data_IF_239685561278
#
_entry.id   IF_239685561278
#
_cell.length_a   1.000
_cell.length_b   1.000
_cell.length_c   1.000
_cell.angle_alpha   90.00
_cell.angle_beta   90.00
_cell.angle_gamma   90.00
#
_symmetry.space_group_name_H-M   'P 1'
#
loop_
_entity.id
_entity.type
_entity.pdbx_description
1 polymer ?
#
# COMPACT_ATOMS: atom_id res chain seq x y z
N UNK A 1 -3.39 -16.12 14.27
CA UNK A 1 -2.16 -15.61 13.71
C UNK A 1 -2.50 -14.05 13.22
N UNK A 2 -1.67 -13.46 13.53
CA UNK A 2 -1.89 -11.74 13.09
C UNK A 2 -1.27 -12.03 11.55
N UNK A 3 -1.58 -11.13 10.64
CA UNK A 3 -1.66 -11.05 9.60
C UNK A 3 -0.52 -10.01 9.48
N UNK A 4 0.14 -9.85 8.17
CA UNK A 4 1.55 -9.30 8.00
C UNK A 4 0.94 -7.39 8.40
N UNK A 5 -0.18 -7.24 7.50
CA UNK A 5 -1.02 -5.76 7.67
C UNK A 5 -1.23 -5.43 9.09
N UNK A 6 -1.79 -6.35 9.42
CA UNK A 6 -2.37 -6.15 10.71
C UNK A 6 -1.14 -5.05 11.80
N UNK A 7 0.29 -6.41 11.53
CA UNK A 7 1.43 -5.91 12.61
C UNK A 7 2.03 -4.72 12.19
N UNK A 8 2.10 -4.82 10.54
CA UNK A 8 2.77 -3.31 10.08
C UNK A 8 1.98 -2.46 10.79
N UNK A 9 0.57 -2.17 10.38
CA UNK A 9 -0.46 -1.01 10.86
C UNK A 9 -0.33 -1.15 12.36
N UNK A 10 0.00 -1.96 13.33
CA UNK A 10 0.14 -1.66 14.75
C UNK A 10 1.72 -0.89 14.89
N UNK A 11 2.76 -1.32 14.27
CA UNK A 11 3.57 -1.12 14.43
C UNK A 11 4.17 0.77 14.01
N UNK A 12 3.26 1.20 12.74
CA UNK A 12 3.43 2.21 12.35
C UNK A 12 2.50 3.26 13.03
N UNK A 13 1.54 2.90 13.70
CA UNK A 13 0.57 3.47 14.94
C UNK A 13 1.20 3.31 15.95
N UNK A 14 2.06 2.51 16.28
CA UNK A 14 3.03 3.11 17.54
C UNK A 14 3.99 4.61 17.26
N UNK A 15 4.89 4.18 16.36
CA UNK A 15 5.55 5.26 15.90
C UNK A 15 4.79 6.50 16.27
N UNK A 16 4.01 6.83 15.64
CA UNK A 16 3.15 8.44 15.62
C UNK A 16 2.05 8.71 16.61
N UNK A 17 1.82 7.35 17.00
CA UNK A 17 0.76 7.19 18.37
C UNK A 17 -0.49 7.73 17.59
N UNK A 18 -0.60 7.16 16.72
CA UNK A 18 -2.09 7.61 15.54
C UNK A 18 -3.15 7.06 16.16
N UNK A 19 -3.92 7.82 15.90
CA UNK A 19 -5.37 8.12 16.26
C UNK A 19 -6.73 7.52 15.12
N UNK A 20 -5.87 8.09 14.59
CA UNK A 20 -7.41 8.06 12.91
C UNK A 20 -6.75 6.85 12.38
N UNK A 21 -7.92 6.09 11.20
CA UNK A 21 -7.44 5.00 10.44
C UNK A 21 -8.36 5.11 9.68
N UNK A 22 -8.06 4.94 8.45
CA UNK A 22 -8.69 4.63 7.24
C UNK A 22 -8.11 3.77 6.12
N UNK A 23 -9.13 2.78 5.84
CA UNK A 23 -8.93 1.53 5.07
C UNK A 23 -9.37 1.71 3.98
N UNK A 24 -8.83 1.50 2.54
CA UNK A 24 -9.43 1.09 0.73
C UNK A 24 -9.23 -0.12 0.96
N UNK A 25 -10.30 -0.88 0.06
CA UNK A 25 -10.62 -2.52 -0.03
C UNK A 25 -10.72 -2.99 1.41
N UNK A 26 -11.46 -3.07 1.92
CA UNK A 26 -11.90 -3.89 3.31
C UNK A 26 -12.20 -5.34 3.37
N UNK A 27 -13.20 -5.98 2.20
CA UNK A 27 -13.60 -7.13 1.86
C UNK A 27 -13.87 -7.75 3.24
N UNK A 28 -13.73 -8.91 3.39
CA UNK A 28 -13.76 -10.09 4.68
C UNK A 28 -13.64 -9.14 6.04
N UNK A 29 -13.22 -8.00 6.33
CA UNK A 29 -12.59 -7.25 7.77
C UNK A 29 -11.50 -7.85 8.42
N UNK A 30 -10.79 -8.43 7.93
CA UNK A 30 -9.40 -9.37 8.61
C UNK A 30 -8.56 -8.15 9.45
N UNK A 31 -8.83 -7.10 8.54
CA UNK A 31 -7.97 -6.65 8.90
C UNK A 31 -8.25 -5.33 9.64
N UNK A 32 -9.22 -4.68 8.89
CA UNK A 32 -9.55 -3.63 9.54
C UNK A 32 -10.66 -3.67 11.18
N UNK A 33 -11.41 -4.93 11.11
CA UNK A 33 -12.94 -5.46 12.58
C UNK A 33 -11.58 -5.45 13.69
N UNK A 34 -9.91 -6.06 13.49
CA UNK A 34 -8.96 -6.71 14.27
C UNK A 34 -8.08 -5.05 14.75
N UNK A 35 -8.35 -3.93 14.27
CA UNK A 35 -7.40 -2.75 14.88
C UNK A 35 -8.47 -1.87 15.55
N UNK A 36 -8.15 -1.69 16.49
CA UNK A 36 -8.50 -0.58 17.96
C UNK A 36 -7.72 0.78 17.58
N UNK A 37 -8.39 1.74 17.64
CA UNK A 37 -7.98 3.11 16.90
C UNK A 37 -8.59 4.21 18.37
N UNK A 38 -7.81 5.09 18.74
CA UNK A 38 -8.57 6.04 19.79
C UNK A 38 -9.91 6.86 19.24
N UNK A 39 -9.42 7.19 17.55
CA UNK A 39 -10.00 8.17 17.39
C UNK A 39 -10.65 7.94 15.98
N UNK A 40 -11.04 8.53 14.72
CA UNK A 40 -11.86 7.81 14.02
C UNK A 40 -11.30 6.62 13.26
N UNK A 41 -12.24 5.57 12.56
CA UNK A 41 -12.09 4.39 11.57
C UNK A 41 -12.96 4.45 10.50
N UNK A 42 -12.15 4.48 9.51
CA UNK A 42 -13.13 4.74 8.09
C UNK A 42 -12.49 3.63 7.44
N UNK A 43 -13.70 2.70 6.88
CA UNK A 43 -13.96 1.86 6.35
C UNK A 43 -14.25 2.24 4.83
N UNK A 44 -13.99 1.97 3.79
CA UNK A 44 -14.49 1.85 2.28
C UNK A 44 -14.07 1.03 1.54
N UNK A 45 -15.54 0.21 0.74
CA UNK A 45 -15.28 -1.36 0.38
C UNK A 45 -16.55 -0.85 -0.23
N UNK A 46 -16.75 -1.61 -2.47
CA UNK A 46 -17.67 -1.65 -2.62
C UNK A 46 -18.87 -2.75 -2.09
N UNK A 47 -18.00 -3.69 -1.51
CA UNK A 47 -18.94 -4.87 -1.00
C UNK A 47 -18.52 -5.52 0.33
N UNK A 48 -18.88 -4.89 1.67
CA UNK A 48 -18.15 -6.25 2.75
C UNK A 48 -19.16 -7.13 2.55
N UNK A 49 -17.93 -8.14 2.79
CA UNK A 49 -18.12 -9.96 2.73
C UNK A 49 -18.54 -10.07 4.72
N UNK A 50 -18.74 -8.99 5.41
CA UNK A 50 -19.37 -9.05 6.28
C UNK A 50 -20.56 -8.14 6.72
N UNK A 51 -21.17 -8.34 8.36
CA UNK A 51 -22.10 -7.41 8.48
C UNK A 51 -21.54 -5.98 9.20
N UNK A 52 -21.49 -5.15 8.54
CA UNK A 52 -20.91 -3.92 9.26
C UNK A 52 -21.70 -3.57 10.42
N UNK A 53 -22.72 -3.18 10.51
CA UNK A 53 -23.77 -3.43 11.93
C UNK A 53 -22.95 -3.54 13.01
N UNK A 54 -22.42 -4.89 12.88
CA UNK A 54 -21.66 -5.42 13.87
C UNK A 54 -20.59 -4.38 14.94
N UNK A 55 -20.26 -3.84 13.71
CA UNK A 55 -18.97 -2.93 14.11
C UNK A 55 -18.97 -1.52 13.83
N UNK A 56 -20.00 -1.03 13.57
CA UNK A 56 -20.42 0.49 13.53
C UNK A 56 -20.63 0.84 15.01
N UNK A 57 -19.99 2.17 14.83
CA UNK A 57 -20.71 3.21 16.19
C UNK A 57 -20.02 4.87 15.71
N UNK A 58 -19.54 5.49 17.30
CA UNK A 58 -19.73 6.74 16.61
C UNK A 58 -18.07 7.35 16.55
N UNK A 59 -17.76 6.09 16.29
CA UNK A 59 -15.71 6.25 15.91
C UNK A 59 -15.60 5.20 14.53
N UNK A 60 -16.54 4.50 14.27
CA UNK A 60 -15.98 3.54 13.06
C UNK A 60 -17.52 3.86 12.17
N UNK A 61 -17.05 3.92 10.97
CA UNK A 61 -17.97 4.25 9.72
C UNK A 61 -17.40 3.30 9.02
N UNK A 62 -18.45 2.89 7.89
CA UNK A 62 -18.35 2.35 6.83
C UNK A 62 -18.86 2.80 5.34
N UNK A 63 -18.23 2.48 4.34
CA UNK A 63 -19.02 3.81 3.18
C UNK A 63 -19.04 2.47 1.89
N UNK A 64 -19.95 2.02 1.89
CA UNK A 64 -20.28 0.99 0.51
C UNK A 64 -20.21 1.35 -0.84
N UNK A 65 -19.26 1.93 -1.19
CA UNK A 65 -18.82 2.61 -2.35
C UNK A 65 -17.86 1.90 -2.90
N UNK A 66 -17.10 2.17 -3.69
CA UNK A 66 -15.80 2.62 -4.56
C UNK A 66 -14.92 3.74 -3.54
N UNK A 67 -13.40 3.75 -3.77
CA UNK A 67 -12.63 4.68 -3.18
C UNK A 67 -13.08 6.18 -3.88
N UNK A 68 -13.79 6.09 -5.33
CA UNK A 68 -13.39 7.66 -6.09
C UNK A 68 -14.92 8.21 -5.40
N UNK A 69 -15.75 6.97 -5.53
CA UNK A 69 -17.15 8.06 -4.55
C UNK A 69 -16.66 8.52 -3.43
N UNK A 70 -16.11 7.80 -2.67
CA UNK A 70 -15.55 8.32 -1.30
C UNK A 70 -15.05 9.49 -1.29
N UNK A 71 -14.11 9.41 -2.18
CA UNK A 71 -13.09 10.68 -2.28
C UNK A 71 -13.68 12.03 -2.54
N UNK A 72 -15.00 11.57 -3.35
CA UNK A 72 -15.74 12.48 -4.09
C UNK A 72 -16.43 13.31 -2.78
N UNK A 73 -17.01 12.41 -2.06
CA UNK A 73 -18.19 12.61 -1.29
C UNK A 73 -17.98 12.87 0.37
N UNK A 74 -16.74 12.33 0.75
CA UNK A 74 -16.18 12.57 2.17
C UNK A 74 -15.75 13.79 2.78
N UNK A 75 -16.66 14.58 2.95
CA UNK A 75 -16.36 16.32 3.26
C UNK A 75 -16.47 16.10 5.17
N UNK A 76 -15.71 15.21 5.61
CA UNK A 76 -14.84 15.77 7.12
C UNK A 76 -13.96 15.98 7.07
N UNK A 77 -13.79 17.01 8.33
CA UNK A 77 -12.35 17.55 8.34
C UNK A 77 -11.50 16.39 9.23
N UNK A 78 -11.66 15.44 9.50
CA UNK A 78 -11.04 14.39 9.65
C UNK A 78 -9.52 14.14 8.93
N UNK A 79 -8.20 14.37 9.56
CA UNK A 79 -6.75 13.64 8.61
C UNK A 79 -6.64 12.48 9.30
N UNK A 80 -6.26 11.47 8.73
CA UNK A 80 -6.39 9.87 8.71
C UNK A 80 -4.58 10.04 8.89
N UNK A 81 -4.09 9.36 10.57
CA UNK A 81 -2.69 9.33 10.98
C UNK A 81 -2.34 7.93 10.10
N UNK A 82 -2.86 6.51 9.97
CA UNK A 82 -2.62 5.90 9.29
C UNK A 82 -3.61 5.25 7.76
N UNK A 83 -3.02 5.16 6.79
CA UNK A 83 -4.18 4.53 5.72
C UNK A 83 -3.27 3.55 5.12
N UNK A 84 -4.88 2.45 4.77
CA UNK A 84 -3.94 1.35 4.07
C UNK A 84 -4.77 1.26 2.86
N UNK A 85 -4.10 1.37 1.88
CA UNK A 85 -4.92 1.03 0.62
C UNK A 85 -4.52 -0.67 0.15
N UNK A 86 -5.62 -1.50 -0.35
CA UNK A 86 -5.90 -2.39 -0.81
C UNK A 86 -6.81 -2.95 -1.42
N UNK A 87 -7.14 -1.54 -2.40
CA UNK A 87 -8.26 -1.76 -3.35
C UNK A 87 -8.35 -2.80 -4.71
N UNK A 88 -8.45 -2.04 -5.68
CA UNK A 88 -8.18 -2.63 -6.80
C UNK A 88 -6.94 -2.84 -7.58
N UNK A 89 -6.68 -3.61 -7.86
CA UNK A 89 -4.93 -4.00 -7.86
C UNK A 89 -4.22 -3.94 -9.22
N UNK A 90 -4.91 -2.77 -9.83
CA UNK A 90 -4.11 -2.43 -10.75
C UNK A 90 -3.34 -0.63 -10.42
N UNK A 91 -2.86 -0.06 -10.95
CA UNK A 91 -1.53 0.78 -10.65
C UNK A 91 -2.10 2.33 -11.38
N UNK A 92 -3.03 2.18 -12.04
CA UNK A 92 -4.16 3.46 -12.13
C UNK A 92 -4.78 3.81 -11.27
N UNK A 93 -5.58 2.64 -10.38
CA UNK A 93 -6.41 2.94 -9.50
C UNK A 93 -5.82 3.22 -8.00
N UNK A 94 -5.25 2.03 -7.70
CA UNK A 94 -3.68 2.34 -6.56
C UNK A 94 -3.15 3.76 -6.15
N UNK A 95 -2.64 4.08 -7.50
CA UNK A 95 -2.06 5.53 -7.63
C UNK A 95 -3.04 6.26 -7.49
N UNK A 96 -4.42 6.70 -7.90
CA UNK A 96 -5.19 7.51 -7.84
C UNK A 96 -6.20 7.51 -5.98
N UNK A 97 -6.33 6.29 -5.54
CA UNK A 97 -6.35 6.06 -4.04
C UNK A 97 -4.85 6.79 -3.40
N UNK A 98 -3.83 7.00 -3.52
CA UNK A 98 -2.84 6.96 -3.29
C UNK A 98 -2.79 8.51 -2.86
N UNK A 99 -2.98 9.09 -4.39
CA UNK A 99 -3.09 10.98 -4.38
C UNK A 99 -4.01 11.19 -3.64
N UNK A 100 -5.45 10.86 -3.57
CA UNK A 100 -6.20 10.97 -2.65
C UNK A 100 -6.39 11.00 -1.52
N UNK A 101 -5.60 9.79 -0.72
CA UNK A 101 -5.24 9.86 0.37
C UNK A 101 -4.33 10.78 1.20
N UNK A 102 -3.48 11.10 -0.12
CA UNK A 102 -2.29 12.15 0.63
C UNK A 102 -3.03 13.69 1.25
N UNK A 103 -4.45 14.04 0.46
CA UNK A 103 -5.27 15.13 0.87
C UNK A 103 -5.92 14.98 2.02
N UNK A 104 -6.14 13.68 2.54
CA UNK A 104 -7.07 13.07 3.80
C UNK A 104 -5.91 12.93 4.73
N UNK A 105 -4.85 12.78 4.48
CA UNK A 105 -4.00 12.31 5.53
C UNK A 105 -3.05 13.89 6.31
N UNK A 106 -2.91 13.23 7.74
CA UNK A 106 -2.28 14.20 8.54
C UNK A 106 -0.45 14.17 8.25
N UNK A 107 0.10 15.46 8.49
CA UNK A 107 1.41 15.97 8.49
C UNK A 107 2.41 14.62 8.56
N UNK A 108 2.28 13.74 9.50
CA UNK A 108 3.03 12.60 10.21
C UNK A 108 2.53 11.47 9.56
N UNK A 109 1.37 11.24 9.08
CA UNK A 109 0.83 10.24 8.44
C UNK A 109 1.78 9.18 7.77
N UNK A 110 1.45 7.57 7.88
CA UNK A 110 2.17 6.64 7.14
C UNK A 110 0.89 6.23 6.09
N UNK A 111 1.16 5.91 4.90
CA UNK A 111 0.17 5.16 4.00
C UNK A 111 1.09 3.85 3.67
N UNK A 112 0.38 2.75 3.62
CA UNK A 112 0.78 1.51 3.63
C UNK A 112 -0.13 0.99 2.38
N UNK A 113 0.91 0.89 1.24
CA UNK A 113 0.29 0.05 0.18
C UNK A 113 0.37 -1.31 0.05
N UNK A 114 -1.38 -2.20 0.01
CA UNK A 114 -1.03 -3.61 -0.58
C UNK A 114 -0.14 -3.71 -2.19
N UNK A 115 0.02 -5.15 -2.09
CA UNK A 115 0.32 -5.72 -3.44
C UNK A 115 1.59 -5.07 -3.91
N UNK A 116 2.20 -4.36 -4.06
CA UNK A 116 3.52 -3.61 -4.45
C UNK A 116 4.52 -4.27 -4.99
N UNK A 117 4.22 -5.72 -4.77
CA UNK A 117 5.63 -6.74 -5.99
C UNK A 117 5.21 -7.81 -5.58
N UNK A 118 4.71 -8.01 -6.92
CA UNK A 118 3.91 -9.63 -6.84
C UNK A 118 4.97 -10.97 -6.36
N UNK A 119 4.48 -12.01 -6.27
CA UNK A 119 5.38 -13.19 -6.23
C UNK A 119 5.97 -13.60 -6.71
N UNK A 120 5.27 -13.78 -8.11
CA UNK A 120 5.64 -14.30 -9.35
C UNK A 120 4.35 -13.26 -10.90
N UNK A 121 5.66 -14.11 -11.52
CA UNK A 121 4.73 -13.44 -13.20
C UNK A 121 3.13 -13.56 -13.16
N UNK A 122 2.58 -14.55 -12.67
CA UNK A 122 0.91 -14.55 -12.59
C UNK A 122 0.33 -13.72 -12.34
N UNK A 123 0.80 -13.74 -10.85
CA UNK A 123 0.54 -13.16 -9.69
C UNK A 123 0.18 -11.58 -10.11
N UNK A 124 1.39 -11.12 -11.00
CA UNK A 124 1.55 -9.96 -11.59
C UNK A 124 0.75 -9.53 -12.80
N UNK A 125 -0.50 -10.66 -13.30
CA UNK A 125 -1.29 -10.31 -14.22
C UNK A 125 -2.44 -9.59 -13.78
N UNK A 126 -2.39 -8.02 -14.62
CA UNK A 126 -3.74 -7.01 -14.41
C UNK A 126 -4.86 -7.88 -14.32
N UNK A 127 -5.19 -8.88 -14.63
CA UNK A 127 -6.20 -10.30 -14.55
C UNK A 127 -6.28 -10.91 -13.69
N UNK A 128 -7.50 -11.04 -12.69
CA UNK A 128 -7.21 -12.01 -11.72
C UNK A 128 -7.68 -13.32 -12.26
N UNK A 129 -8.99 -13.35 -13.19
CA UNK A 129 -9.00 -14.68 -14.14
C UNK A 129 -7.43 -15.51 -14.74
N UNK A 130 -6.67 -14.29 -15.50
CA UNK A 130 -5.80 -14.98 -16.68
C UNK A 130 -4.93 -14.75 -15.44
N UNK A 131 -4.35 -14.83 -14.48
CA UNK A 131 -3.55 -15.41 -12.98
C UNK A 131 -3.86 -16.37 -13.28
N UNK A 132 -5.14 -16.95 -12.89
CA UNK A 132 -5.30 -18.39 -12.23
C UNK A 132 -5.23 -19.31 -13.26
N UNK A 133 -6.17 -19.08 -14.59
CA UNK A 133 -5.97 -19.77 -15.66
C UNK A 133 -4.68 -19.71 -16.12
N UNK A 134 -3.74 -19.12 -16.48
CA UNK A 134 -2.71 -19.18 -17.25
C UNK A 134 -1.31 -20.04 -16.28
N UNK A 135 -1.31 -19.71 -14.77
CA UNK A 135 -0.92 -20.56 -13.93
C UNK A 135 -1.36 -22.15 -13.77
N UNK A 136 -2.39 -22.02 -13.86
CA UNK A 136 -3.28 -23.95 -13.72
C UNK A 136 -2.43 -24.52 -14.95
N UNK A 137 -2.54 -23.57 -16.13
CA UNK A 137 -1.62 -23.97 -17.17
C UNK A 137 -0.24 -24.71 -17.47
N UNK A 138 0.56 -24.08 -16.69
CA UNK A 138 1.35 -24.27 -16.34
C UNK A 138 1.54 -25.32 -15.54
N UNK A 139 1.61 -25.08 -14.21
CA UNK A 139 2.06 -26.10 -13.34
C UNK A 139 0.90 -27.31 -13.13
N UNK A 140 1.31 -28.20 -13.04
CA UNK A 140 0.50 -29.28 -13.11
C UNK A 140 0.58 -29.81 -11.27
N UNK A 141 1.43 -29.50 -10.57
CA UNK A 141 1.38 -29.39 -9.32
C UNK A 141 0.28 -27.80 -8.59
N UNK A 142 -0.38 -28.21 -8.23
CA UNK A 142 -1.53 -27.25 -7.43
C UNK A 142 -0.70 -26.68 -6.50
N UNK A 143 -0.03 -27.05 -5.59
CA UNK A 143 0.45 -26.86 -4.53
C UNK A 143 1.70 -25.27 -5.23
N UNK A 144 1.77 -25.05 -6.27
CA UNK A 144 3.22 -23.71 -6.90
C UNK A 144 1.73 -23.01 -7.62
N UNK A 145 0.51 -23.36 -7.42
CA UNK A 145 -0.20 -22.35 -7.88
C UNK A 145 0.16 -20.92 -7.23
N UNK A 146 0.10 -19.90 -7.51
CA UNK A 146 -0.26 -18.71 -6.95
C UNK A 146 -1.14 -18.91 -6.00
N UNK A 147 -1.03 -18.65 -4.47
CA UNK A 147 -2.26 -17.58 -3.64
C UNK A 147 -2.74 -16.76 -3.66
N UNK A 148 -2.17 -15.57 -4.10
CA UNK A 148 -2.74 -14.48 -3.94
C UNK A 148 -2.45 -13.42 -5.68
N UNK A 149 -3.50 -13.05 -5.98
CA UNK A 149 -3.19 -12.12 -6.83
C UNK A 149 -3.23 -10.58 -6.68
N UNK A 150 -2.15 -9.72 -7.17
CA UNK A 150 -1.61 -8.57 -6.77
C UNK A 150 -1.72 -7.77 -7.76
N UNK A 151 -1.99 -8.59 -9.10
CA UNK A 151 -2.31 -7.40 -10.37
C UNK A 151 -1.10 -6.76 -10.82
N UNK A 152 -1.08 -4.96 -11.22
CA UNK A 152 -0.19 -4.63 -11.41
C UNK A 152 0.00 -3.29 -10.78
N UNK A 153 -0.12 -3.92 -10.04
CA UNK A 153 0.08 -2.62 -8.41
C UNK A 153 1.81 -2.31 -8.12
N UNK A 154 2.65 -3.16 -8.52
CA UNK A 154 4.02 -3.06 -8.89
C UNK A 154 4.52 -1.98 -9.23
N UNK A 155 3.83 -1.11 -10.60
CA UNK A 155 3.90 -0.17 -11.28
C UNK A 155 3.56 1.69 -10.37
N UNK A 156 3.22 1.06 -9.41
CA UNK A 156 2.76 2.32 -8.74
C UNK A 156 4.28 2.79 -8.13
N UNK A 157 5.11 2.21 -7.87
CA UNK A 157 6.34 2.34 -7.14
C UNK A 157 7.11 3.14 -8.46
N UNK A 158 6.88 3.35 -9.40
CA UNK A 158 7.67 3.99 -10.52
C UNK A 158 6.82 5.66 -10.51
N UNK A 159 5.34 5.53 -10.09
CA UNK A 159 4.64 6.65 -10.13
C UNK A 159 5.12 7.61 -9.05
N UNK A 160 5.31 6.86 -7.99
CA UNK A 160 5.67 7.47 -6.27
C UNK A 160 6.94 7.56 -6.70
N UNK A 161 8.05 7.29 -7.04
CA UNK A 161 9.22 8.22 -7.10
C UNK A 161 9.49 9.36 -8.21
N UNK A 162 8.52 9.24 -9.29
CA UNK A 162 8.31 10.58 -10.65
C UNK A 162 7.70 11.46 -9.78
N UNK A 163 6.37 11.20 -9.53
CA UNK A 163 5.92 12.14 -8.70
C UNK A 163 5.29 12.77 -7.62
N UNK A 164 5.63 11.90 -6.45
CA UNK A 164 5.62 12.45 -5.35
C UNK A 164 6.80 12.49 -4.74
N UNK A 165 7.62 13.40 -4.95
CA UNK A 165 8.99 13.89 -4.76
C UNK A 165 9.27 14.29 -3.38
N UNK A 166 8.11 14.60 -2.67
CA UNK A 166 7.92 15.28 -1.27
C UNK A 166 7.67 14.17 -0.43
N UNK A 167 7.50 12.95 -1.03
CA UNK A 167 7.39 11.84 -0.35
C UNK A 167 8.88 10.79 0.12
N UNK A 168 9.10 10.42 0.48
CA UNK A 168 9.98 8.63 1.13
C UNK A 168 8.89 7.68 0.86
N UNK A 169 9.72 6.53 0.63
CA UNK A 169 8.70 5.43 0.18
C UNK A 169 10.16 4.18 0.82
N UNK A 170 9.47 2.80 1.46
CA UNK A 170 9.75 1.66 1.31
C UNK A 170 9.58 0.41 1.06
N UNK A 171 9.41 -0.44 0.43
CA UNK A 171 8.65 -1.99 0.52
C UNK A 171 9.34 -2.97 0.69
N UNK A 172 8.59 -3.29 1.91
CA UNK A 172 8.95 -4.37 2.99
C UNK A 172 8.49 -5.63 1.91
N UNK A 173 9.65 -6.26 1.59
CA UNK A 173 10.06 -7.62 1.32
C UNK A 173 9.90 -9.01 1.95
N UNK A 174 9.96 -9.15 3.43
CA UNK A 174 9.59 -10.14 4.09
C UNK A 174 8.40 -10.29 4.89
N UNK A 175 8.19 -11.41 5.56
CA UNK A 175 8.05 -11.54 6.27
C UNK A 175 6.08 -11.60 6.76
N UNK A 176 5.76 -11.20 5.26
CA UNK A 176 4.32 -11.97 4.89
C UNK A 176 3.79 -10.76 3.37
N UNK A 177 2.91 -10.57 3.08
CA UNK A 177 2.31 -10.13 1.71
C UNK A 177 3.85 -8.95 1.80
N UNK A 178 4.18 -8.71 0.67
CA UNK A 178 4.97 -7.46 0.14
C UNK A 178 4.25 -6.40 0.56
N UNK A 179 4.66 -4.91 1.21
CA UNK A 179 3.92 -3.80 1.16
C UNK A 179 4.66 -2.68 0.92
N UNK A 180 4.10 -1.56 0.63
CA UNK A 180 5.20 -0.56 1.04
C UNK A 180 5.02 0.94 1.33
N UNK A 181 5.61 1.19 2.49
CA UNK A 181 5.13 2.44 3.58
C UNK A 181 5.84 3.14 2.99
N UNK A 182 4.85 4.44 2.57
CA UNK A 182 5.07 5.78 2.44
C UNK A 182 5.11 7.04 3.43
N UNK A 183 5.78 7.82 3.53
CA UNK A 183 5.84 8.87 4.25
C UNK A 183 6.04 10.39 3.66
N UNK A 184 6.24 11.17 4.50
CA UNK A 184 6.14 13.14 4.01
C UNK A 184 7.71 12.80 4.77
N UNK A 185 8.50 13.49 3.64
CA UNK A 185 10.54 13.61 3.82
C UNK A 185 10.34 14.66 5.07
N UNK A 186 9.21 15.76 4.87
CA UNK A 186 9.54 16.93 5.31
C UNK A 186 9.25 16.54 7.17
N UNK A 187 9.10 15.06 7.63
CA UNK A 187 8.54 15.01 8.62
C UNK A 187 9.77 14.18 9.68
N UNK A 188 10.24 13.54 9.22
CA UNK A 188 11.41 12.91 9.32
C UNK A 188 12.84 13.74 9.14
N UNK A 189 13.35 14.12 10.65
CA UNK A 189 14.83 15.07 10.30
C UNK A 189 15.90 14.34 9.13
N UNK A 190 16.58 15.49 8.48
CA UNK A 190 17.17 14.85 7.70
C UNK A 190 18.50 14.29 7.89
N UNK A 191 18.99 14.16 9.52
CA UNK A 191 20.29 13.99 9.72
C UNK A 191 20.64 12.48 10.02
N UNK A 192 19.11 11.49 9.62
CA UNK A 192 19.31 10.03 9.05
C UNK A 192 19.29 10.08 8.22
N UNK A 193 21.09 9.54 7.37
CA UNK A 193 21.08 9.23 6.02
C UNK A 193 19.82 8.09 5.34
N UNK A 194 18.63 8.24 5.22
CA UNK A 194 17.90 7.79 4.02
C UNK A 194 19.05 6.55 4.22
N UNK A 195 18.73 5.05 4.73
CA UNK A 195 19.41 4.19 3.77
C UNK A 195 19.28 3.91 2.35
N UNK A 196 18.09 4.83 2.22
CA UNK A 196 17.72 4.51 0.72
C UNK A 196 18.05 5.76 -0.25
N UNK A 197 18.76 5.05 -0.78
CA UNK A 197 18.86 6.17 -1.79
C UNK A 197 18.39 6.21 -3.28
N UNK A 198 17.59 7.17 -3.31
CA UNK A 198 16.93 7.27 -4.40
C UNK A 198 17.81 7.18 -5.45
N UNK A 199 17.50 6.21 -6.07
CA UNK A 199 18.90 5.64 -7.24
C UNK A 199 17.75 6.23 -8.60
N UNK A 200 18.03 7.77 -8.77
CA UNK A 200 17.23 8.59 -9.35
C UNK A 200 17.74 8.79 -10.87
N UNK A 201 18.39 7.57 -11.41
CA UNK A 201 18.05 8.06 -13.13
C UNK A 201 16.68 8.64 -13.51
N UNK A 202 16.46 9.94 -13.35
CA UNK A 202 15.63 11.08 -13.61
C UNK A 202 15.14 10.56 -15.11
N UNK A 203 15.85 10.35 -15.63
CA UNK A 203 15.24 9.78 -16.88
C UNK A 203 14.96 9.06 -17.19
N UNK A 204 15.43 7.80 -16.79
CA UNK A 204 15.04 6.51 -17.34
C UNK A 204 13.59 6.03 -16.56
N UNK A 205 13.34 6.98 -15.16
CA UNK A 205 12.19 6.89 -14.72
C UNK A 205 11.08 7.57 -15.17
N UNK A 206 11.32 8.76 -16.48
CA UNK A 206 10.42 9.69 -16.65
C UNK A 206 10.11 8.71 -18.31
N UNK A 207 10.75 7.93 -19.15
CA UNK A 207 10.75 7.37 -19.53
C UNK A 207 9.72 6.10 -19.64
N UNK A 208 10.11 5.18 -18.39
CA UNK A 208 9.06 4.04 -17.90
C UNK A 208 7.84 4.88 -17.43
N UNK A 209 7.79 6.30 -17.03
CA UNK A 209 6.52 6.61 -16.62
C UNK A 209 5.32 6.78 -17.70
N UNK A 210 6.03 7.07 -19.08
CA UNK A 210 5.54 7.31 -20.31
C UNK A 210 4.92 6.48 -20.83
N UNK A 211 5.34 5.36 -20.74
CA UNK A 211 5.63 3.79 -21.07
C UNK A 211 4.69 3.21 -20.48
N UNK A 212 4.26 3.41 -18.91
CA UNK A 212 3.85 2.56 -17.77
C UNK A 212 2.46 1.59 -18.29
N UNK A 213 2.17 1.73 -19.29
CA UNK A 213 1.31 0.72 -19.27
C UNK A 213 1.71 -0.47 -20.27
N UNK A 214 2.90 -0.36 -21.10
CA UNK A 214 3.41 -1.69 -21.89
C UNK A 214 4.98 -1.89 -20.58
N UNK A 215 5.13 -1.69 -19.88
CA UNK A 215 6.05 -2.23 -18.70
C UNK A 215 5.41 -4.06 -18.22
N UNK A 216 5.94 -4.86 -18.36
CA UNK A 216 6.13 -6.12 -17.71
C UNK A 216 6.58 -6.66 -16.65
N UNK A 217 6.11 -7.45 -15.99
CA UNK A 217 6.62 -7.67 -14.65
C UNK A 217 8.30 -8.82 -14.50
N UNK A 218 8.58 -9.04 -15.53
CA UNK A 218 9.84 -9.62 -15.74
C UNK A 218 11.10 -8.82 -16.17
N UNK A 219 10.89 -7.79 -16.88
CA UNK A 219 11.35 -6.53 -17.17
C UNK A 219 11.76 -5.50 -16.19
N UNK A 220 10.63 -5.40 -15.33
CA UNK A 220 10.57 -4.44 -14.09
C UNK A 220 11.48 -5.35 -13.31
N UNK A 221 11.46 -6.68 -12.69
CA UNK A 221 11.98 -7.44 -11.82
C UNK A 221 13.45 -7.54 -12.47
N UNK A 222 13.80 -7.75 -13.74
CA UNK A 222 15.17 -8.43 -13.79
C UNK A 222 16.13 -7.20 -14.14
N UNK A 223 15.27 -6.07 -15.04
CA UNK A 223 16.13 -4.78 -15.35
C UNK A 223 16.20 -3.29 -14.33
N UNK A 224 15.03 -3.30 -13.87
CA UNK A 224 14.20 -1.91 -12.69
C UNK A 224 14.44 -2.29 -11.20
N UNK A 225 14.02 -3.40 -11.05
CA UNK A 225 14.34 -3.56 -9.64
C UNK A 225 15.46 -2.54 -8.89
N UNK A 226 16.67 -2.43 -8.82
CA UNK A 226 17.34 -1.45 -8.41
C UNK A 226 16.85 -0.02 -7.94
N UNK A 227 15.93 0.36 -8.89
CA UNK A 227 14.74 1.81 -8.50
C UNK A 227 14.36 1.88 -7.99
N UNK A 228 14.05 0.29 -6.67
CA UNK A 228 12.94 0.59 -6.05
C UNK A 228 14.01 0.28 -4.44
N UNK A 229 13.40 1.06 -3.65
CA UNK A 229 13.59 0.82 -2.13
C UNK A 229 12.71 -0.33 -1.33
N UNK A 230 14.00 -1.44 -1.74
CA UNK A 230 13.35 -2.82 -0.71
C UNK A 230 14.34 -2.82 0.42
N UNK A 231 13.36 -3.69 1.47
CA UNK A 231 14.02 -3.95 2.61
C UNK A 231 13.22 -4.78 3.72
N UNK A 232 13.85 -5.40 4.91
CA UNK A 232 13.14 -5.59 5.80
C UNK A 232 12.52 -5.22 6.62
N UNK A 233 11.49 -5.37 7.68
CA UNK A 233 10.52 -4.81 7.87
C UNK A 233 10.91 -4.36 8.94
N UNK A 234 11.85 -4.97 9.74
CA UNK A 234 12.37 -4.35 11.15
C UNK A 234 13.51 -3.38 11.06
N UNK A 235 14.24 -3.22 9.78
CA UNK A 235 15.13 -2.75 9.79
C UNK A 235 14.30 -1.58 9.07
N UNK A 236 13.05 -0.88 8.84
CA UNK A 236 12.42 -0.18 8.09
C UNK A 236 11.40 0.40 9.18
N UNK A 237 11.25 -0.39 10.42
CA UNK A 237 10.53 0.06 11.65
C UNK A 237 11.50 0.79 12.69
N UNK A 238 12.49 0.14 12.73
CA UNK A 238 13.48 0.40 13.09
C UNK A 238 14.51 1.98 12.78
N UNK A 239 14.61 2.29 11.78
CA UNK A 239 14.68 3.29 10.81
C UNK A 239 13.56 4.65 11.59
N UNK A 240 12.28 4.35 10.85
CA UNK A 240 11.47 5.29 10.92
C UNK A 240 10.84 5.45 12.67
N UNK A 241 11.25 4.60 13.75
CA UNK A 241 11.02 5.13 15.13
C UNK A 241 12.43 5.60 15.68
N UNK A 242 13.18 5.71 14.88
CA UNK A 242 14.70 6.76 15.15
C UNK A 242 14.77 7.57 14.66
N UNK A 243 14.37 8.01 13.25
CA UNK A 243 14.07 8.71 12.51
C UNK A 243 13.07 10.28 13.33
N UNK A 244 12.12 9.78 13.86
CA UNK A 244 11.33 9.89 15.06
C UNK A 244 11.42 10.90 16.54
N UNK A 245 12.13 9.89 17.05
CA UNK A 245 12.73 10.02 18.26
C UNK A 245 13.41 11.14 18.26
N UNK A 246 14.05 11.64 17.13
CA UNK A 246 15.00 13.32 17.44
C UNK A 246 14.02 14.54 16.93
#
# INVERSE_FOLDING_TARGET
MTTASRRRINSLRNIIDAKNYLEIGVCTGKVFNKLDFAGTKVAVDPKFRFNTANYSNNKTQFFDCTSDIFFETFNQSAKFDIIFIDGLHTYEQTFSDICNSISLSSPESFLLIDDTLSCDIYSSFRSQKLCYESSELHFEDKSKLPKDWHGDTYKTLFLINHYLRSYDYSSIINSGNPQTVMWRKSFYKSNIKSPYKRLANRGLIHQITENIGSIDYIKTMGSLSNNFHFCEETKLIGYLNKARAK
#
